data_IF_088668419036
#
_entry.id   IF_088668419036
#
_cell.length_a   1.000
_cell.length_b   1.000
_cell.length_c   1.000
_cell.angle_alpha   90.00
_cell.angle_beta   90.00
_cell.angle_gamma   90.00
#
_symmetry.space_group_name_H-M   'P 1'
#
loop_
_entity.id
_entity.type
_entity.pdbx_description
1 polymer ?
#
# COMPACT_ATOMS: atom_id res chain seq x y z
N UNK A 1 -13.07 2.18 -0.44
CA UNK A 1 -12.97 3.05 1.11
C UNK A 1 -10.71 2.69 1.12
N UNK A 2 -9.85 2.59 0.10
CA UNK A 2 -8.97 1.59 -0.06
C UNK A 2 -7.87 2.33 -0.46
N UNK A 3 -7.80 3.58 -1.03
CA UNK A 3 -7.04 4.49 -2.01
C UNK A 3 -5.84 4.81 -0.36
N UNK A 4 -6.13 5.47 0.98
CA UNK A 4 -5.28 6.09 1.84
C UNK A 4 -4.35 4.79 2.06
N UNK A 5 -4.48 3.54 2.65
CA UNK A 5 -3.76 2.07 2.66
C UNK A 5 -2.80 1.92 1.47
N UNK A 6 -3.07 2.18 0.02
CA UNK A 6 -2.29 2.54 -0.99
C UNK A 6 -1.18 3.31 -0.49
N UNK A 7 -1.89 4.10 -0.64
CA UNK A 7 -1.01 5.81 -0.52
C UNK A 7 -0.16 5.56 0.71
N UNK A 8 -0.15 5.53 1.64
CA UNK A 8 0.71 5.10 2.77
C UNK A 8 1.73 4.15 2.37
N UNK A 9 1.10 2.97 2.16
CA UNK A 9 1.53 1.34 1.72
C UNK A 9 3.31 1.70 1.06
N UNK A 10 2.59 2.77 -0.35
CA UNK A 10 3.78 2.84 -1.13
C UNK A 10 4.71 3.60 -0.80
N UNK A 11 3.67 4.77 -0.22
CA UNK A 11 5.41 5.85 0.49
C UNK A 11 5.81 5.10 2.11
N UNK A 12 5.16 4.08 2.40
CA UNK A 12 6.22 3.71 3.67
C UNK A 12 7.11 2.65 3.73
N UNK A 13 6.87 1.82 2.30
CA UNK A 13 7.70 0.76 1.71
C UNK A 13 9.00 1.05 0.74
N UNK A 14 8.47 1.82 -0.27
CA UNK A 14 9.16 2.40 -1.63
C UNK A 14 10.24 3.36 -1.67
N UNK A 15 10.36 3.91 -0.71
CA UNK A 15 11.31 5.11 -0.25
C UNK A 15 12.06 5.32 0.74
N UNK A 16 13.68 5.33 0.56
CA UNK A 16 14.51 4.97 1.49
C UNK A 16 14.01 6.37 2.61
N UNK A 17 15.10 6.11 4.02
CA UNK A 17 14.89 7.65 4.67
C UNK A 17 15.35 8.96 4.15
N UNK A 18 15.83 9.26 3.37
CA UNK A 18 16.61 10.27 2.56
C UNK A 18 14.98 11.05 1.65
N UNK A 19 14.55 10.16 0.92
CA UNK A 19 13.80 10.87 0.28
C UNK A 19 12.08 10.88 1.15
N UNK A 20 12.18 10.30 2.07
CA UNK A 20 11.18 10.61 3.44
C UNK A 20 11.08 11.65 3.88
N UNK A 21 12.40 12.22 4.23
CA UNK A 21 12.97 13.01 5.70
C UNK A 21 13.01 13.96 4.20
N UNK A 22 12.90 14.31 2.89
CA UNK A 22 12.92 15.21 1.98
C UNK A 22 11.77 15.54 1.10
N UNK A 23 11.86 14.82 -0.12
CA UNK A 23 10.91 15.27 -1.26
C UNK A 23 8.88 14.46 -0.39
N UNK A 24 9.21 13.33 -0.03
CA UNK A 24 7.78 13.06 0.52
C UNK A 24 7.25 13.87 1.76
N UNK A 25 7.98 14.94 2.43
CA UNK A 25 7.06 16.06 2.47
C UNK A 25 6.62 17.09 2.11
N UNK A 26 6.45 17.07 0.83
CA UNK A 26 5.15 17.89 -0.10
C UNK A 26 4.02 17.29 0.22
N UNK A 27 4.13 16.08 1.04
CA UNK A 27 2.74 15.44 0.89
C UNK A 27 2.50 15.39 2.13
N UNK A 28 3.07 16.27 3.28
CA UNK A 28 2.78 16.38 4.82
C UNK A 28 3.22 14.36 5.06
N UNK A 29 4.55 13.58 4.76
CA UNK A 29 4.79 12.55 5.19
C UNK A 29 5.79 13.32 6.30
N UNK A 30 5.76 12.64 7.32
CA UNK A 30 6.54 12.58 8.23
C UNK A 30 6.27 11.01 9.21
N UNK A 31 7.41 10.05 9.54
CA UNK A 31 7.34 8.70 10.03
C UNK A 31 6.79 9.30 11.63
N UNK A 32 5.62 8.92 12.19
CA UNK A 32 5.58 8.36 13.07
C UNK A 32 5.90 7.92 14.40
N UNK A 33 6.42 8.71 15.41
CA UNK A 33 7.74 7.99 16.32
C UNK A 33 7.12 6.28 16.49
N UNK A 34 8.26 5.56 16.59
CA UNK A 34 7.86 4.04 16.68
C UNK A 34 7.65 3.96 18.40
N UNK A 35 6.75 3.01 18.57
CA UNK A 35 5.69 2.64 19.89
C UNK A 35 4.91 3.87 20.12
N UNK A 36 4.89 4.99 19.76
CA UNK A 36 3.87 6.06 19.54
C UNK A 36 2.28 6.89 18.90
N UNK A 37 2.58 5.50 17.57
CA UNK A 37 2.06 6.30 16.94
C UNK A 37 0.48 6.68 16.82
N UNK A 38 -0.10 6.05 18.05
CA UNK A 38 -1.41 6.32 19.15
C UNK A 38 -1.04 7.28 19.83
N UNK A 39 -0.19 8.10 20.70
CA UNK A 39 0.14 9.26 21.28
C UNK A 39 -0.39 10.66 20.88
N UNK A 40 -1.40 11.25 21.02
CA UNK A 40 -1.71 12.57 20.71
C UNK A 40 -0.42 13.44 21.63
N UNK A 41 0.29 12.88 22.26
CA UNK A 41 1.38 14.00 22.94
C UNK A 41 2.70 14.23 21.89
N UNK A 42 2.48 15.47 21.10
CA UNK A 42 3.68 15.81 20.62
C UNK A 42 4.90 15.76 21.10
N UNK A 43 5.57 15.57 22.14
CA UNK A 43 6.61 15.26 22.64
C UNK A 43 6.62 13.92 22.68
N UNK A 44 6.18 13.10 22.03
CA UNK A 44 6.39 11.46 22.04
C UNK A 44 6.37 10.98 20.75
N UNK A 45 4.81 11.52 19.92
CA UNK A 45 4.96 11.66 18.13
C UNK A 45 5.54 12.42 17.82
N UNK A 46 6.59 12.71 16.66
CA UNK A 46 7.69 13.24 16.64
C UNK A 46 7.29 14.11 15.14
N UNK A 47 6.19 12.65 14.11
CA UNK A 47 5.63 12.76 13.64
C UNK A 47 4.43 13.38 13.29
N UNK A 48 3.55 13.05 14.20
CA UNK A 48 2.46 13.95 14.90
C UNK A 48 2.45 15.72 15.28
N UNK A 49 3.27 15.59 15.68
CA UNK A 49 4.09 16.90 16.51
C UNK A 49 4.48 18.50 14.89
N UNK A 50 5.37 17.39 14.18
CA UNK A 50 5.28 17.90 12.72
C UNK A 50 4.39 18.39 12.07
N UNK A 51 3.39 17.24 12.00
CA UNK A 51 2.22 18.18 11.23
C UNK A 51 1.50 18.28 12.05
N UNK A 52 1.02 18.73 13.26
CA UNK A 52 0.64 19.81 13.67
C UNK A 52 0.96 21.11 14.11
N UNK A 53 2.20 21.36 13.38
CA UNK A 53 3.42 22.27 13.54
C UNK A 53 3.06 23.22 12.39
N UNK A 54 2.61 22.27 11.59
CA UNK A 54 2.08 22.80 10.16
C UNK A 54 0.58 23.28 9.55
N UNK A 55 -0.57 22.90 10.28
CA UNK A 55 -1.64 23.09 10.74
C UNK A 55 -2.42 23.81 11.44
N UNK A 56 -1.07 24.48 12.74
CA UNK A 56 -1.51 24.98 14.35
C UNK A 56 -2.73 26.25 13.86
N UNK A 57 -3.54 26.54 14.43
CA UNK A 57 -3.94 27.40 14.62
C UNK A 57 -5.06 27.58 13.43
N UNK A 58 -5.55 26.39 13.22
CA UNK A 58 -6.17 26.08 11.43
C UNK A 58 -5.47 27.05 10.26
N UNK A 59 -3.82 27.34 10.21
CA UNK A 59 -3.18 27.78 9.48
C UNK A 59 -3.14 26.90 7.67
N UNK A 60 -3.69 27.60 7.18
CA UNK A 60 -3.66 27.01 5.58
C UNK A 60 -2.18 26.65 5.61
N UNK A 61 -2.18 25.21 4.65
CA UNK A 61 -0.67 24.37 4.28
C UNK A 61 -1.48 24.09 2.68
N UNK A 62 -0.53 23.97 2.19
CA UNK A 62 -0.46 23.36 0.66
C UNK A 62 -0.02 21.88 0.69
N UNK A 63 -0.45 20.68 -0.16
CA UNK A 63 0.08 19.37 -0.17
C UNK A 63 0.25 19.61 -2.10
N UNK A 64 1.29 18.45 -2.02
CA UNK A 64 1.54 18.64 -3.62
C UNK A 64 2.23 16.54 -3.91
N UNK A 65 1.63 15.86 -4.20
CA UNK A 65 1.70 14.58 -4.74
C UNK A 65 1.23 13.81 -5.97
N UNK A 66 1.82 12.74 -6.24
CA UNK A 66 0.43 12.18 -7.59
C UNK A 66 -0.36 11.34 -7.19
N UNK A 67 -1.46 10.86 -7.70
CA UNK A 67 -2.52 10.26 -8.01
C UNK A 67 -2.10 8.49 -7.85
N UNK A 68 -1.99 7.58 -6.91
CA UNK A 68 -1.44 6.56 -6.44
C UNK A 68 -2.62 5.59 -7.11
N UNK A 69 -2.86 5.56 -8.51
CA UNK A 69 -3.48 5.15 -9.07
C UNK A 69 -3.12 3.88 -10.63
N UNK A 70 -3.36 2.94 -11.08
CA UNK A 70 -2.58 1.68 -11.55
C UNK A 70 -2.29 2.43 -13.43
N UNK A 71 -2.93 3.39 -13.47
CA UNK A 71 -2.93 3.86 -14.58
C UNK A 71 -1.71 5.23 -14.60
N UNK A 72 -1.60 6.02 -13.52
CA UNK A 72 -0.47 6.74 -13.02
C UNK A 72 1.02 6.03 -13.02
N UNK A 73 1.09 5.03 -12.60
CA UNK A 73 2.14 3.89 -12.38
C UNK A 73 2.85 3.63 -13.86
N UNK A 74 2.23 3.68 -15.07
CA UNK A 74 3.06 2.84 -16.10
C UNK A 74 3.90 4.22 -16.76
N UNK A 75 4.81 3.71 -17.16
CA UNK A 75 5.85 4.78 -18.15
C UNK A 75 5.48 5.10 -19.53
N UNK A 76 4.15 4.73 -19.89
CA UNK A 76 3.28 4.55 -21.44
C UNK A 76 2.69 6.13 -21.06
N UNK A 77 2.58 6.92 -22.33
CA UNK A 77 1.83 8.08 -22.21
C UNK A 77 0.83 7.84 -22.92
N UNK A 78 -0.31 8.49 -21.73
CA UNK A 78 -2.14 7.93 -22.26
C UNK A 78 -1.95 8.66 -23.84
N UNK A 79 -2.97 7.54 -25.19
CA UNK A 79 -3.29 8.33 -26.25
C UNK A 79 -3.95 9.44 -26.02
N UNK A 80 -4.19 9.94 -27.70
CA UNK A 80 -4.38 11.11 -28.24
C UNK A 80 -5.77 10.73 -28.41
N UNK A 81 -7.01 11.92 -27.71
CA UNK A 81 -8.31 11.79 -27.70
C UNK A 81 -9.11 10.45 -26.76
N UNK A 82 -8.13 10.00 -25.65
CA UNK A 82 -8.89 9.18 -25.10
C UNK A 82 -9.37 9.92 -23.58
N UNK A 83 -10.66 9.66 -22.73
CA UNK A 83 -11.33 10.67 -21.83
C UNK A 83 -10.80 9.81 -20.76
N UNK A 84 -9.87 10.79 -19.92
CA UNK A 84 -10.00 9.68 -18.24
C UNK A 84 -11.09 10.96 -17.77
N UNK A 85 -11.08 10.51 -16.60
CA UNK A 85 -12.40 10.65 -15.66
C UNK A 85 -11.68 10.25 -14.48
N UNK A 86 -11.50 11.52 -13.56
CA UNK A 86 -10.77 10.57 -12.00
C UNK A 86 -12.11 11.39 -11.44
N UNK A 87 -12.39 10.53 -10.54
CA UNK A 87 -13.37 10.67 -9.07
C UNK A 87 -12.48 10.69 -7.68
N UNK A 88 -12.07 11.64 -7.12
CA UNK A 88 -11.74 11.46 -5.55
C UNK A 88 -12.88 11.74 -4.12
N UNK A 89 -12.51 10.52 -3.68
CA UNK A 89 -13.32 10.56 -2.64
C UNK A 89 -13.09 10.93 -1.36
N UNK A 90 -13.32 12.18 -0.77
CA UNK A 90 -12.16 12.09 0.98
C UNK A 90 -12.86 11.36 1.92
N UNK A 91 -11.75 10.55 2.65
CA UNK A 91 -11.96 10.06 3.82
C UNK A 91 -12.61 10.72 5.18
N UNK A 92 -12.63 10.36 5.92
CA UNK A 92 -13.95 10.77 7.06
C UNK A 92 -12.76 11.33 7.90
N UNK A 93 -13.09 12.90 8.58
CA UNK A 93 -11.94 13.59 9.33
C UNK A 93 -11.48 12.73 10.59
N UNK A 94 -12.49 11.96 11.27
CA UNK A 94 -11.82 10.84 12.12
C UNK A 94 -10.65 9.73 12.02
N UNK A 95 -10.69 9.24 10.47
CA UNK A 95 -9.68 8.46 9.90
C UNK A 95 -8.30 9.33 9.11
N UNK A 96 -8.23 10.66 8.89
CA UNK A 96 -7.04 11.71 8.44
C UNK A 96 -7.02 12.21 9.25
N UNK A 97 -7.60 12.75 10.85
CA UNK A 97 -6.79 13.31 12.10
C UNK A 97 -6.95 12.78 12.73
N UNK A 98 -5.91 12.92 13.68
CA UNK A 98 -5.64 12.41 15.17
C UNK A 98 -6.16 14.08 16.02
N UNK A 99 -7.04 13.57 17.39
CA UNK A 99 -7.41 14.76 17.92
C UNK A 99 -7.67 14.23 19.52
N UNK A 100 -7.26 15.44 19.92
CA UNK A 100 -8.34 14.95 21.66
C UNK A 100 -9.59 15.31 21.82
N UNK A 101 -9.83 16.54 21.12
CA UNK A 101 -11.27 17.40 21.27
C UNK A 101 -12.24 16.63 20.10
N UNK A 102 -11.71 15.96 18.41
CA UNK A 102 -12.58 15.20 17.89
C UNK A 102 -13.18 16.17 17.29
N UNK A 103 -12.84 17.44 16.75
CA UNK A 103 -13.89 18.59 16.53
C UNK A 103 -13.19 18.86 15.50
N UNK A 104 -12.14 18.15 15.37
CA UNK A 104 -11.66 19.26 13.81
C UNK A 104 -11.61 18.45 12.71
N UNK A 105 -11.70 19.27 11.42
CA UNK A 105 -12.33 18.94 10.13
C UNK A 105 -11.34 19.35 9.22
N UNK A 106 -10.96 18.90 8.11
CA UNK A 106 -10.52 18.95 6.97
C UNK A 106 -11.13 19.65 5.86
N UNK A 107 -10.90 21.20 5.80
CA UNK A 107 -11.68 21.79 4.67
C UNK A 107 -10.14 22.14 3.59
N UNK A 108 -10.81 21.63 2.28
CA UNK A 108 -10.18 22.14 0.60
C UNK A 108 -10.71 23.19 -0.01
N UNK A 109 -9.66 24.48 0.68
CA UNK A 109 -9.56 25.51 -0.06
C UNK A 109 -9.58 25.40 -1.91
N UNK A 110 -8.35 24.82 -2.18
CA UNK A 110 -8.20 25.19 -3.37
C UNK A 110 -8.23 23.48 -3.77
N UNK A 111 -8.21 22.86 -5.09
CA UNK A 111 -7.70 21.68 -5.64
C UNK A 111 -7.02 21.71 -6.99
N UNK A 112 -6.07 21.57 -7.33
CA UNK A 112 -5.32 21.04 -8.66
C UNK A 112 -5.34 20.08 -9.11
N UNK A 113 -5.08 19.50 -10.44
CA UNK A 113 -4.63 18.79 -11.42
C UNK A 113 -4.01 19.09 -12.33
N UNK A 114 -2.53 18.53 -11.55
CA UNK A 114 -1.71 18.84 -13.43
C UNK A 114 -1.08 17.75 -13.79
N UNK A 115 -1.71 18.35 -14.91
CA UNK A 115 -1.49 17.05 -16.20
C UNK A 115 -0.12 17.28 -16.93
N UNK A 116 1.10 16.68 -17.18
CA UNK A 116 1.83 16.29 -18.75
C UNK A 116 1.29 16.13 -19.79
N UNK A 117 0.99 17.33 -20.60
CA UNK A 117 0.79 17.04 -22.20
C UNK A 117 1.96 16.94 -22.57
N UNK A 118 2.02 15.77 -24.06
CA UNK A 118 3.35 15.72 -24.72
C UNK A 118 2.93 16.16 -26.24
N UNK A 119 3.57 16.96 -26.70
CA UNK A 119 3.38 17.49 -28.38
C UNK A 119 4.53 16.34 -29.21
N UNK A 120 3.86 15.68 -30.11
CA UNK A 120 4.23 14.74 -30.84
C UNK A 120 4.54 15.48 -32.37
N UNK A 121 4.93 14.88 -32.87
CA UNK A 121 5.55 15.47 -34.08
C UNK A 121 4.29 14.31 -35.25
N UNK A 122 4.31 15.50 -36.63
CA UNK A 122 2.88 14.84 -37.03
C UNK A 122 3.32 13.69 -37.79
N UNK A 123 4.39 13.27 -38.29
CA UNK A 123 4.92 11.63 -38.64
C UNK A 123 4.77 10.52 -37.62
N UNK A 124 4.76 10.75 -36.05
CA UNK A 124 4.47 10.05 -35.17
C UNK A 124 3.11 10.18 -35.16
N UNK A 125 2.18 10.70 -35.48
CA UNK A 125 0.79 10.69 -35.40
C UNK A 125 0.24 9.80 -36.26
N UNK A 126 1.04 9.64 -37.45
CA UNK A 126 0.33 9.22 -38.53
C UNK A 126 0.98 7.61 -38.74
N UNK A 127 2.27 7.81 -37.88
CA UNK A 127 2.50 6.03 -37.48
C UNK A 127 1.87 5.39 -36.51
N UNK A 128 1.42 6.12 -35.37
CA UNK A 128 0.81 5.33 -34.38
C UNK A 128 -0.60 5.10 -35.13
N UNK A 129 -1.02 6.14 -35.91
CA UNK A 129 -2.31 5.78 -36.19
C UNK A 129 -2.33 4.21 -37.50
N UNK A 130 -1.37 4.16 -37.93
CA UNK A 130 -1.02 2.74 -38.64
C UNK A 130 -0.72 1.65 -38.26
N UNK A 131 0.19 1.85 -36.46
CA UNK A 131 0.36 0.78 -35.83
C UNK A 131 -0.97 0.54 -35.45
N UNK A 132 -2.20 1.03 -34.86
CA UNK A 132 -3.12 0.92 -34.52
C UNK A 132 -3.91 -0.13 -35.58
N UNK A 133 -4.00 -0.01 -36.64
CA UNK A 133 -4.98 -0.75 -37.39
C UNK A 133 -4.17 -1.66 -37.47
N UNK A 134 -3.13 -2.51 -36.67
CA UNK A 134 -2.74 -3.77 -36.55
C UNK A 134 -2.88 -4.26 -35.39
N UNK A 135 -2.59 -3.47 -33.97
CA UNK A 135 -2.72 -4.03 -32.86
C UNK A 135 -3.23 -3.08 -32.36
N UNK A 136 -3.74 -2.93 -30.76
CA UNK A 136 -4.31 -1.87 -29.65
C UNK A 136 -2.93 -1.26 -29.13
N UNK A 137 -3.00 -0.43 -28.62
CA UNK A 137 -2.01 -0.15 -27.78
C UNK A 137 -2.05 -0.85 -26.64
N UNK A 138 -0.74 -1.42 -25.72
CA UNK A 138 -1.19 -2.07 -24.70
C UNK A 138 -0.28 -0.76 -23.12
N UNK A 139 -0.54 -1.33 -22.69
CA UNK A 139 -0.14 -0.32 -21.31
C UNK A 139 -0.28 -1.46 -19.98
N UNK A 140 0.86 -1.74 -19.59
CA UNK A 140 1.19 -2.47 -18.17
C UNK A 140 1.06 -1.75 -17.48
N UNK A 141 0.20 -2.30 -16.66
CA UNK A 141 0.19 -1.45 -15.22
C UNK A 141 0.01 -2.51 -13.82
N UNK A 142 0.67 -2.23 -12.81
CA UNK A 142 0.62 -3.43 -11.39
C UNK A 142 -0.83 -2.52 -10.80
N UNK A 143 -1.56 -3.39 -11.26
CA UNK A 143 -3.17 -3.26 -10.48
C UNK A 143 -3.07 -3.31 -9.08
N UNK A 144 -3.16 -2.93 -7.90
CA UNK A 144 -3.10 -2.62 -6.94
C UNK A 144 -4.61 -3.09 -6.30
N UNK A 145 -4.89 -4.07 -5.84
CA UNK A 145 -6.44 -4.52 -4.49
C UNK A 145 -5.93 -4.70 -3.10
N UNK A 146 -6.98 -4.11 -2.40
CA UNK A 146 -6.97 -4.08 -0.56
C UNK A 146 -7.91 -5.19 -0.49
N UNK A 147 -8.04 -6.32 0.45
CA UNK A 147 -8.71 -6.67 0.86
C UNK A 147 -8.39 -6.27 2.37
N UNK A 148 -9.68 -6.38 3.25
CA UNK A 148 -9.69 -6.25 4.54
C UNK A 148 -10.90 -7.27 5.55
N UNK A 149 -9.68 -7.96 6.23
CA UNK A 149 -11.01 -9.42 7.10
C UNK A 149 -10.32 -8.48 8.57
N UNK A 150 -11.49 -8.64 9.22
CA UNK A 150 -12.25 -8.65 11.08
C UNK A 150 -11.87 -9.66 11.52
N UNK A 151 -10.80 -9.11 12.66
CA UNK A 151 -10.79 -11.00 13.17
C UNK A 151 -11.02 -10.38 14.51
N UNK A 152 -12.40 -11.12 14.92
CA UNK A 152 -13.22 -10.84 16.66
C UNK A 152 -12.41 -11.06 18.10
N UNK A 153 -12.17 -10.34 18.79
CA UNK A 153 -11.89 -10.30 19.87
C UNK A 153 -11.43 -11.92 20.19
N UNK A 154 -11.00 -12.49 21.26
CA UNK A 154 -10.68 -13.60 22.23
C UNK A 154 -10.00 -14.36 21.15
N UNK A 155 -9.85 -14.45 19.67
CA UNK A 155 -9.33 -15.38 18.62
C UNK A 155 -7.84 -15.90 19.04
N UNK A 156 -7.61 -17.02 19.21
CA UNK A 156 -5.82 -17.26 19.12
C UNK A 156 -5.71 -17.84 17.39
N UNK A 157 -6.30 -17.94 16.61
CA UNK A 157 -5.94 -18.70 15.41
C UNK A 157 -7.31 -17.83 13.84
N UNK A 158 -6.57 -17.51 12.94
CA UNK A 158 -7.80 -17.31 12.23
C UNK A 158 -7.07 -18.15 10.98
N UNK A 159 -7.99 -18.80 9.50
CA UNK A 159 -7.68 -19.27 8.53
C UNK A 159 -8.68 -17.92 7.73
N UNK A 160 -8.13 -17.73 6.78
CA UNK A 160 -9.32 -16.64 5.78
C UNK A 160 -8.48 -17.64 4.03
N UNK A 161 -9.61 -18.47 3.98
CA UNK A 161 -9.27 -18.64 2.72
C UNK A 161 -9.83 -17.86 1.65
N UNK A 162 -9.37 -18.47 0.31
CA UNK A 162 -9.51 -17.90 -1.04
C UNK A 162 -9.69 -16.13 -0.65
N UNK A 163 -8.17 -15.68 0.08
CA UNK A 163 -7.85 -14.17 0.12
C UNK A 163 -8.26 -13.76 -1.45
N UNK A 164 -7.63 -14.45 -2.96
CA UNK A 164 -7.83 -13.54 -4.06
C UNK A 164 -8.48 -14.88 -4.83
N UNK A 165 -8.99 -15.26 -5.36
CA UNK A 165 -9.66 -16.11 -6.65
C UNK A 165 -9.59 -15.91 -8.11
N UNK A 166 -8.67 -16.48 -8.58
CA UNK A 166 -8.47 -16.45 -10.47
C UNK A 166 -7.51 -16.27 -10.16
N UNK A 167 -7.13 -14.64 -10.47
CA UNK A 167 -5.47 -14.26 -10.89
C UNK A 167 -4.40 -14.06 -9.40
N UNK A 168 -3.67 -14.97 -9.52
CA UNK A 168 -2.82 -15.05 -8.03
C UNK A 168 -1.93 -13.05 -8.26
N UNK A 169 -1.55 -12.94 -7.30
CA UNK A 169 -0.95 -11.61 -7.28
C UNK A 169 0.30 -11.97 -6.90
N UNK A 170 0.99 -10.96 -7.84
CA UNK A 170 3.21 -11.31 -7.92
C UNK A 170 3.55 -10.73 -6.58
N UNK A 171 2.79 -9.92 -5.91
CA UNK A 171 3.27 -9.27 -3.96
C UNK A 171 2.02 -9.23 -3.40
N UNK A 172 2.17 -9.81 -2.36
CA UNK A 172 1.12 -9.35 -0.67
C UNK A 172 2.18 -8.65 0.23
N UNK A 173 1.39 -7.75 0.85
CA UNK A 173 2.06 -7.10 1.89
C UNK A 173 0.46 -7.09 2.92
N UNK A 174 1.07 -7.80 4.08
CA UNK A 174 -0.08 -8.12 5.19
C UNK A 174 0.64 -7.27 6.13
N UNK A 175 -0.44 -6.26 6.85
CA UNK A 175 -0.30 -5.93 7.98
C UNK A 175 -1.70 -5.91 8.68
N UNK A 176 -1.76 -5.47 10.13
CA UNK A 176 -2.89 -5.80 11.17
C UNK A 176 -2.92 -4.53 11.43
N UNK A 177 -4.30 -4.09 12.16
CA UNK A 177 -4.36 -2.61 12.92
C UNK A 177 -5.58 -3.10 13.52
N UNK A 178 -5.58 -1.90 15.09
CA UNK A 178 -6.96 -2.29 15.75
C UNK A 178 -8.00 -1.72 14.90
N UNK A 179 -9.27 -2.06 15.33
CA UNK A 179 -10.38 -1.96 14.21
C UNK A 179 -11.42 -0.73 14.45
N UNK A 180 -10.93 0.27 15.63
CA UNK A 180 -10.93 1.19 15.83
C UNK A 180 -10.72 2.23 14.98
N UNK A 181 -9.28 2.26 14.80
CA UNK A 181 -8.37 2.64 13.76
C UNK A 181 -8.58 2.73 12.69
N UNK A 182 -8.88 1.25 11.78
CA UNK A 182 -9.44 1.43 11.11
C UNK A 182 -10.93 2.03 10.57
N UNK A 183 -11.43 2.07 11.17
CA UNK A 183 -12.82 2.93 11.21
C UNK A 183 -12.77 3.93 11.06
N UNK A 184 -11.74 4.65 11.22
CA UNK A 184 -11.65 6.16 11.83
C UNK A 184 -11.65 6.30 13.56
N UNK A 185 -10.64 6.82 14.28
CA UNK A 185 -10.75 6.88 15.93
C UNK A 185 -10.30 8.27 15.69
N UNK A 186 -10.37 9.36 16.63
CA UNK A 186 -9.92 10.63 16.41
C UNK A 186 -7.99 10.12 17.70
N UNK A 187 -8.25 9.83 18.65
CA UNK A 187 -7.46 8.78 19.41
C UNK A 187 -6.57 7.44 18.72
N UNK A 188 -6.35 7.27 17.72
CA UNK A 188 -5.96 6.21 16.75
C UNK A 188 -5.14 6.19 15.73
N UNK A 189 -4.10 5.89 15.21
CA UNK A 189 -3.80 6.00 13.82
C UNK A 189 -3.82 5.05 13.26
N UNK A 190 -4.50 4.98 12.35
CA UNK A 190 -5.12 4.22 11.15
C UNK A 190 -3.93 3.04 10.63
N UNK A 191 -2.34 3.90 10.86
CA UNK A 191 -1.31 3.56 9.93
C UNK A 191 -0.45 2.47 11.06
N UNK A 192 -1.12 2.38 12.39
CA UNK A 192 -0.20 1.65 13.72
C UNK A 192 -0.55 -0.16 13.05
N UNK A 193 0.84 -0.26 12.67
CA UNK A 193 0.67 -2.08 12.18
C UNK A 193 1.74 -2.18 13.69
N UNK A 194 0.49 -2.81 13.91
CA UNK A 194 1.10 -3.56 15.34
C UNK A 194 0.84 -5.31 15.50
N UNK A 195 2.06 -5.89 15.83
CA UNK A 195 2.33 -7.36 15.88
C UNK A 195 0.99 -8.35 16.33
N UNK A 196 -0.09 -7.45 17.61
CA UNK A 196 -0.58 -8.25 18.37
C UNK A 196 -0.56 -9.41 18.93
N UNK A 197 0.89 -9.95 19.30
CA UNK A 197 1.37 -11.37 19.55
C UNK A 197 1.59 -12.58 18.56
N UNK A 198 1.26 -12.04 17.43
CA UNK A 198 1.26 -13.10 16.23
C UNK A 198 2.67 -14.13 16.40
N UNK A 199 2.62 -15.15 16.42
CA UNK A 199 3.62 -16.00 16.66
C UNK A 199 3.68 -17.29 15.68
N UNK A 200 2.13 -17.42 14.48
CA UNK A 200 2.72 -18.19 13.29
C UNK A 200 1.70 -17.32 12.41
N UNK A 201 2.49 -17.19 11.12
CA UNK A 201 2.03 -16.58 9.57
C UNK A 201 2.25 -17.77 8.79
N UNK A 202 1.55 -18.44 8.33
CA UNK A 202 1.74 -19.04 6.94
C UNK A 202 0.69 -18.27 5.44
N UNK A 203 1.46 -18.25 4.38
CA UNK A 203 0.51 -17.81 3.07
C UNK A 203 0.46 -19.28 2.58
N UNK A 204 -0.58 -19.66 1.81
CA UNK A 204 -0.72 -20.82 0.49
C UNK A 204 -1.40 -20.25 -0.41
N UNK A 205 -0.54 -20.82 -1.89
CA UNK A 205 -0.73 -20.68 -2.52
C UNK A 205 -1.00 -21.88 -3.32
N UNK A 206 -2.14 -22.41 -4.22
CA UNK A 206 -2.28 -23.60 -4.71
C UNK A 206 -2.06 -24.83 -3.31
N UNK A 207 -1.98 -24.52 -2.20
CA UNK A 207 -1.97 -25.55 -1.18
C UNK A 207 -0.82 -25.75 -0.62
N UNK A 208 0.76 -25.31 -2.02
CA UNK A 208 1.76 -25.27 -1.38
C UNK A 208 2.15 -24.03 -0.31
N UNK A 209 2.59 -24.29 0.76
CA UNK A 209 3.76 -23.01 2.02
C UNK A 209 4.20 -22.32 0.81
N UNK A 210 4.03 -20.70 0.95
CA UNK A 210 4.73 -19.52 0.88
C UNK A 210 5.14 -18.73 1.95
N UNK A 211 6.52 -18.86 2.61
CA UNK A 211 7.70 -20.00 2.03
C UNK A 211 7.54 -20.87 2.80
N UNK A 212 8.22 -21.77 2.43
CA UNK A 212 8.09 -23.50 2.97
C UNK A 212 7.91 -23.42 3.82
N UNK A 213 8.62 -22.90 5.11
CA UNK A 213 8.53 -22.70 6.72
C UNK A 213 7.56 -21.78 6.86
N UNK A 214 6.84 -22.18 8.21
CA UNK A 214 5.93 -20.83 8.26
C UNK A 214 6.82 -20.15 9.23
N UNK A 215 6.28 -18.48 8.81
CA UNK A 215 6.97 -17.27 9.79
C UNK A 215 6.43 -17.48 11.43
N UNK A 216 7.55 -17.86 12.59
CA UNK A 216 6.85 -18.16 13.68
C UNK A 216 7.92 -17.01 14.55
N UNK A 217 7.13 -15.54 14.72
CA UNK A 217 8.11 -14.44 14.99
C UNK A 217 7.72 -14.94 17.61
N UNK A 218 8.41 -14.23 17.71
CA UNK A 218 8.69 -14.29 19.77
C UNK A 218 8.54 -13.03 19.47
N UNK A 219 7.99 -11.99 19.57
CA UNK A 219 8.09 -10.34 20.05
C UNK A 219 8.64 -10.16 21.85
N UNK A 220 7.79 -11.44 22.27
CA UNK A 220 8.57 -11.35 23.71
C UNK A 220 9.85 -11.35 23.76
N UNK A 221 10.59 -12.08 23.04
CA UNK A 221 12.36 -12.48 23.12
C UNK A 221 12.87 -11.47 22.29
N UNK A 222 12.41 -10.93 21.20
CA UNK A 222 13.05 -10.17 20.04
C UNK A 222 13.44 -11.02 19.07
N UNK A 223 12.52 -12.50 18.85
CA UNK A 223 12.92 -13.05 17.80
C UNK A 223 12.22 -12.89 16.53
N UNK A 224 12.30 -11.82 16.13
CA UNK A 224 11.49 -12.19 14.89
C UNK A 224 12.07 -11.41 13.31
N UNK A 225 13.46 -11.89 13.52
CA UNK A 225 14.34 -11.37 12.19
C UNK A 225 13.76 -11.58 10.93
N UNK A 226 12.62 -13.08 10.82
CA UNK A 226 12.52 -13.42 9.32
C UNK A 226 11.69 -12.98 8.78
N UNK A 227 10.46 -12.54 9.92
CA UNK A 227 9.45 -11.30 9.27
C UNK A 227 10.21 -10.11 8.90
N UNK A 228 10.91 -9.63 10.02
CA UNK A 228 11.43 -8.15 9.43
C UNK A 228 12.62 -8.61 8.42
N UNK A 229 12.74 -9.52 8.00
CA UNK A 229 13.54 -9.62 6.42
C UNK A 229 12.72 -9.72 5.31
N UNK A 230 11.65 -9.84 5.78
CA UNK A 230 10.07 -10.22 4.86
C UNK A 230 10.06 -8.73 4.18
N UNK A 231 10.25 -7.30 4.73
CA UNK A 231 9.90 -6.35 4.33
C UNK A 231 10.98 -5.60 3.01
N UNK A 232 12.28 -6.48 2.91
CA UNK A 232 13.53 -6.26 2.16
C UNK A 232 13.33 -7.37 1.07
N UNK A 233 13.51 -8.84 1.30
CA UNK A 233 12.86 -9.67 0.36
C UNK A 233 11.81 -9.61 -0.55
N UNK A 234 10.88 -9.48 -0.20
CA UNK A 234 9.26 -8.89 -0.91
C UNK A 234 9.29 -7.43 -1.72
N UNK A 235 9.98 -6.42 -1.06
CA UNK A 235 9.87 -5.00 -1.98
C UNK A 235 11.42 -5.35 -3.14
N UNK A 236 12.35 -6.07 -3.06
CA UNK A 236 12.97 -6.79 -3.81
C UNK A 236 14.33 -5.88 -3.60
N UNK A 237 14.64 -5.10 -2.50
CA UNK A 237 15.93 -4.53 -1.92
C UNK A 237 16.66 -4.78 -1.25
N UNK A 238 16.53 -6.40 -0.60
CA UNK A 238 17.46 -7.23 -0.30
C UNK A 238 18.52 -7.03 -0.63
N UNK A 239 19.61 -6.68 0.28
CA UNK A 239 21.21 -6.65 0.03
C UNK A 239 21.47 -5.52 -1.15
N UNK A 240 20.53 -4.73 -1.78
CA UNK A 240 20.77 -3.28 -2.26
C UNK A 240 21.26 -2.11 -1.45
N UNK A 241 21.64 -1.37 -2.34
CA UNK A 241 22.25 -0.11 -1.19
C UNK A 241 21.02 0.92 -1.08
N UNK A 242 19.86 0.54 -0.83
CA UNK A 242 18.37 0.98 -0.76
C UNK A 242 17.85 0.19 0.56
N UNK A 243 16.96 1.23 1.14
CA UNK A 243 16.48 0.92 2.45
C UNK A 243 15.06 1.67 2.38
N UNK A 244 14.01 1.23 3.24
CA UNK A 244 12.62 1.46 3.71
C UNK A 244 12.73 2.23 4.42
N UNK A 245 13.43 2.65 5.59
CA UNK A 245 14.01 3.68 6.31
C UNK A 245 13.26 2.96 7.60
N UNK A 246 12.92 1.42 7.75
CA UNK A 246 12.57 0.62 9.04
C UNK A 246 13.00 -0.17 9.41
N UNK A 247 14.12 0.32 10.85
CA UNK A 247 14.85 0.17 11.34
C UNK A 247 14.50 -1.74 12.05
N UNK A 248 15.59 -2.59 12.44
CA UNK A 248 15.33 -3.32 13.77
C UNK A 248 14.38 -3.50 14.50
N UNK A 249 14.19 -2.39 15.57
CA UNK A 249 13.95 -1.80 16.69
C UNK A 249 12.90 -1.16 16.79
N UNK A 250 12.60 -0.42 15.50
CA UNK A 250 11.12 0.12 15.01
C UNK A 250 10.09 -0.83 14.59
N UNK A 251 10.73 -1.63 14.08
CA UNK A 251 9.65 -2.58 13.51
C UNK A 251 8.52 -3.40 14.43
N UNK A 252 8.91 -3.83 15.01
CA UNK A 252 7.55 -4.53 16.51
C UNK A 252 7.17 -3.36 17.03
N UNK A 253 7.05 -1.91 16.92
CA UNK A 253 6.81 -1.04 17.44
C UNK A 253 5.73 -0.03 16.50
N UNK A 254 5.24 -0.82 15.85
CA UNK A 254 3.86 -0.10 14.88
C UNK A 254 4.25 -0.12 13.21
N UNK A 255 5.18 -0.84 13.01
CA UNK A 255 5.79 -0.71 11.98
C UNK A 255 6.13 -2.22 11.17
N UNK A 256 4.79 -2.86 11.84
CA UNK A 256 5.40 -4.77 11.33
C UNK A 256 4.48 -5.22 9.86
N UNK A 257 4.54 -5.01 9.06
CA UNK A 257 4.15 -5.22 8.00
C UNK A 257 5.12 -6.58 7.62
N UNK A 258 4.08 -7.74 6.62
CA UNK A 258 4.84 -8.84 6.14
C UNK A 258 4.69 -9.00 4.71
N UNK A 259 5.37 -9.05 3.99
CA UNK A 259 5.60 -8.87 1.78
C UNK A 259 6.68 -9.92 1.48
N UNK A 260 5.45 -10.36 1.03
CA UNK A 260 5.90 -11.45 -0.03
C UNK A 260 5.90 -11.46 -1.43
N UNK A 261 6.80 -11.75 -2.02
CA UNK A 261 6.97 -11.91 -3.77
C UNK A 261 6.66 -13.13 -3.48
N UNK A 262 5.73 -13.49 -4.51
CA UNK A 262 5.05 -14.28 -5.60
C UNK A 262 4.90 -14.74 -6.67
N UNK A 263 6.00 -13.92 -7.31
CA UNK A 263 6.75 -14.27 -8.64
C UNK A 263 7.40 -15.26 -8.76
N UNK A 264 7.49 -16.53 -9.58
CA UNK A 264 8.53 -17.34 -9.36
C UNK A 264 9.58 -17.32 -9.65
N UNK A 265 10.43 -16.16 -10.05
CA UNK A 265 11.72 -15.79 -10.27
C UNK A 265 12.04 -14.54 -8.75
N UNK A 266 11.19 -14.18 -8.22
CA UNK A 266 11.15 -13.28 -6.84
C UNK A 266 11.87 -11.84 -7.76
N UNK A 267 10.98 -11.62 -8.98
CA UNK A 267 11.34 -10.69 -9.35
C UNK A 267 10.04 -9.39 -9.88
N UNK A 268 8.90 -9.22 -8.42
CA UNK A 268 8.28 -8.34 -8.30
C UNK A 268 8.21 -7.06 -8.52
N UNK A 269 9.63 -6.74 -8.10
CA UNK A 269 10.55 -5.50 -8.54
C UNK A 269 10.61 -5.20 -9.73
N UNK A 270 11.01 -6.11 -10.50
CA UNK A 270 11.48 -6.14 -11.53
C UNK A 270 10.81 -5.54 -12.83
N UNK A 271 11.13 -5.26 -14.06
CA UNK A 271 10.62 -4.44 -15.24
C UNK A 271 9.64 -5.35 -15.99
N UNK A 272 10.35 -6.65 -16.01
CA UNK A 272 9.92 -7.91 -17.02
C UNK A 272 8.63 -8.14 -16.42
N UNK A 273 8.05 -9.01 -16.99
CA UNK A 273 6.92 -9.81 -17.21
C UNK A 273 6.52 -11.28 -16.41
N UNK A 274 5.74 -11.84 -15.90
CA UNK A 274 5.70 -13.00 -15.55
C UNK A 274 4.57 -13.27 -15.98
N UNK A 275 4.28 -14.94 -16.75
CA UNK A 275 3.14 -15.23 -16.80
C UNK A 275 1.98 -15.05 -15.79
N UNK A 276 1.13 -14.27 -16.03
CA UNK A 276 -0.26 -14.85 -14.90
C UNK A 276 -0.55 -16.24 -14.52
N UNK A 277 -0.64 -16.14 -13.68
CA UNK A 277 -0.76 -17.58 -13.19
C UNK A 277 -2.44 -17.33 -12.18
N UNK A 278 -3.38 -18.45 -12.80
CA UNK A 278 -4.27 -18.71 -11.64
C UNK A 278 -4.51 -19.35 -10.85
N UNK A 279 -5.14 -19.35 -9.34
CA UNK A 279 -4.87 -20.29 -8.73
C UNK A 279 -5.87 -19.85 -7.30
N UNK A 280 -5.71 -20.24 -5.99
CA UNK A 280 -6.07 -19.98 -4.89
C UNK A 280 -5.33 -19.18 -3.51
N UNK A 281 -5.46 -18.16 -2.83
CA UNK A 281 -4.76 -18.02 -1.78
C UNK A 281 -5.23 -17.99 -0.48
N UNK A 282 -4.54 -19.02 0.83
CA UNK A 282 -4.81 -18.92 1.66
C UNK A 282 -3.70 -18.31 3.17
N UNK A 283 -4.54 -18.02 4.08
CA UNK A 283 -3.45 -17.11 5.06
C UNK A 283 -4.03 -17.43 6.83
N UNK A 284 -3.41 -18.23 6.74
CA UNK A 284 -3.38 -18.70 8.15
C UNK A 284 -2.57 -18.13 9.39
N UNK A 285 -3.18 -17.98 10.34
CA UNK A 285 -2.38 -17.01 11.55
C UNK A 285 -3.07 -18.02 12.97
N UNK A 286 -1.77 -17.79 13.67
CA UNK A 286 -2.35 -17.72 15.06
C UNK A 286 -1.50 -16.30 16.09
N UNK A 287 -2.31 -16.60 17.15
CA UNK A 287 -1.42 -15.36 17.79
C UNK A 287 -1.27 -16.24 19.30
N UNK A 288 -0.03 -15.92 20.02
CA UNK A 288 0.67 -16.35 21.29
C UNK A 288 -0.80 -16.49 22.53
N UNK A 289 -1.25 -15.27 22.48
CA UNK A 289 -2.29 -14.80 23.48
C UNK A 289 -3.88 -14.40 22.83
N UNK A 290 -4.79 -14.65 23.41
CA UNK A 290 -6.01 -14.22 22.67
C UNK A 290 -5.84 -12.91 22.48
N UNK A 291 -6.90 -12.54 20.80
CA UNK A 291 -6.59 -11.07 21.20
C UNK A 291 -7.48 -10.19 21.72
N UNK A 292 -7.29 -9.47 22.61
CA UNK A 292 -7.62 -8.56 23.37
C UNK A 292 -8.41 -7.54 22.99
N UNK A 293 -8.68 -7.24 21.61
CA UNK A 293 -9.72 -6.65 20.88
C UNK A 293 -9.82 -6.90 19.47
N UNK A 294 -11.03 -6.28 18.78
CA UNK A 294 -11.02 -6.65 17.27
C UNK A 294 -9.88 -6.10 16.50
N UNK A 295 -9.56 -7.38 15.81
CA UNK A 295 -8.24 -6.18 14.60
C UNK A 295 -8.94 -6.49 13.33
N UNK A 296 -8.04 -5.92 12.41
CA UNK A 296 -8.32 -5.56 10.97
C UNK A 296 -7.29 -6.03 10.28
N UNK A 297 -7.09 -7.15 9.39
CA UNK A 297 -6.01 -7.65 8.33
C UNK A 297 -6.04 -7.37 7.25
N UNK A 298 -5.08 -6.14 6.98
CA UNK A 298 -5.30 -5.35 5.57
C UNK A 298 -4.61 -6.01 5.09
N UNK A 299 -4.83 -6.84 3.69
CA UNK A 299 -3.73 -7.53 2.46
C UNK A 299 -3.79 -6.54 1.44
N UNK A 300 -2.69 -6.28 1.06
CA UNK A 300 -2.23 -5.49 0.11
C UNK A 300 -1.70 -6.34 -1.13
N UNK A 301 -2.42 -6.43 -2.55
CA UNK A 301 -1.79 -7.58 -3.16
C UNK A 301 -1.85 -6.52 -4.39
N UNK A 302 -1.07 -6.69 -5.16
CA UNK A 302 0.00 -6.39 -6.67
C UNK A 302 -0.47 -7.35 -7.49
N UNK A 303 -1.00 -6.98 -8.58
CA UNK A 303 -1.51 -7.77 -10.07
C UNK A 303 -0.52 -7.22 -11.44
N UNK A 304 0.25 -7.85 -11.99
CA UNK A 304 0.38 -7.50 -13.49
C UNK A 304 -0.66 -7.51 -14.61
N UNK A 305 -1.45 -6.47 -14.87
CA UNK A 305 -2.38 -6.55 -15.61
C UNK A 305 -2.12 -5.46 -16.73
N UNK A 306 -3.16 -5.91 -17.87
CA UNK A 306 -2.96 -4.99 -18.75
C UNK A 306 -4.51 -4.15 -19.56
N UNK A 307 -3.87 -2.91 -19.86
CA UNK A 307 -5.11 -2.06 -20.14
C UNK A 307 -4.58 -1.96 -21.85
N UNK A 308 -5.63 -2.08 -22.73
CA UNK A 308 -5.68 -2.15 -23.92
C UNK A 308 -6.49 -0.78 -24.22
N UNK A 309 -5.86 0.04 -25.61
CA UNK A 309 -6.80 0.81 -25.90
C UNK A 309 -6.26 0.51 -27.97
N UNK A 310 -7.73 0.47 -28.41
CA UNK A 310 -7.96 0.19 -29.79
C UNK A 310 -7.80 1.22 -30.96
N UNK A 311 -8.47 1.29 -32.05
CA UNK A 311 -7.82 2.23 -32.90
C UNK A 311 -9.33 3.49 -32.33
N UNK A 312 -10.27 2.69 -31.93
CA UNK A 312 -11.88 3.46 -31.76
C UNK A 312 -11.40 4.04 -30.51
N UNK A 313 -10.32 3.90 -29.68
CA UNK A 313 -10.28 4.40 -28.27
C UNK A 313 -11.23 3.50 -26.82
N UNK A 314 -11.72 2.76 -27.44
CA UNK A 314 -12.20 1.47 -26.57
C UNK A 314 -11.16 0.83 -25.62
N UNK A 315 -11.23 1.22 -24.51
CA UNK A 315 -10.38 0.45 -23.70
C UNK A 315 -11.09 -0.48 -23.03
N UNK A 316 -10.35 -1.76 -23.03
CA UNK A 316 -10.41 -3.08 -22.99
C UNK A 316 -9.42 -3.52 -21.70
N UNK A 317 -9.60 -4.26 -20.61
CA UNK A 317 -9.12 -4.61 -19.58
C UNK A 317 -8.85 -6.16 -19.35
N UNK A 318 -7.79 -7.04 -18.88
CA UNK A 318 -7.89 -8.30 -19.00
C UNK A 318 -8.60 -8.69 -17.44
N UNK A 319 -8.86 -7.41 -16.48
CA UNK A 319 -9.19 -8.06 -15.16
C UNK A 319 -11.08 -7.52 -15.04
N UNK A 320 -11.90 -7.76 -14.28
CA UNK A 320 -13.13 -7.57 -13.88
C UNK A 320 -12.80 -6.48 -13.03
N UNK A 321 -13.53 -5.07 -13.48
CA UNK A 321 -13.50 -3.88 -12.85
C UNK A 321 -14.58 -3.93 -11.76
#
# INVERSE_FOLDING_TARGET
MTYPWRAYIEAFLNYDKAAKDTHLQQRMWHEDTAGHHDSLDSNQNLGLAWRRSRAKLSREFEMMGPLHLDICNTDRLLLNNCTLRVKLTRSRDAFALMSTKGTEKIKFLDVKLYVRRVNISPSVLLAHAQALEKSPAKYPVNRVDIKTVTIAQGMHSKTIDNLFMNQLPQRVIIGFVDNRAYNGDYGRNPYNFQHFHLNYLQLHVDGQAVPSHPLTPDFSKDLYMECYNTLFSGTGIHWKDEGNGISWSDYPKGNTLFVFDLSPDLSASEPHWNLQRQGTMRLDLRFAEPLAQPINCVVYAEFQNLIEIDKDRNVIVDYSV
#
